data_IF_661792020450
#
_entry.id   IF_661792020450
#
_cell.length_a   1.000
_cell.length_b   1.000
_cell.length_c   1.000
_cell.angle_alpha   90.00
_cell.angle_beta   90.00
_cell.angle_gamma   90.00
#
_symmetry.space_group_name_H-M   'P 1'
#
loop_
_entity.id
_entity.type
_entity.pdbx_description
1 polymer ?
#
# COMPACT_ATOMS: atom_id res chain seq x y z
N UNK A 1 -2.94 -14.25 18.24
CA UNK A 1 -2.67 -15.50 17.16
C UNK A 1 -1.55 -15.17 16.22
N UNK A 2 -0.57 -16.07 15.83
CA UNK A 2 0.01 -15.75 14.52
C UNK A 2 -0.55 -16.93 13.51
N UNK A 3 -0.42 -16.57 12.31
CA UNK A 3 -1.19 -17.01 11.10
C UNK A 3 -0.35 -16.97 9.85
N UNK A 4 0.14 -17.80 9.21
CA UNK A 4 1.61 -18.10 8.21
C UNK A 4 1.05 -18.48 6.96
N UNK A 5 -0.40 -17.75 6.75
CA UNK A 5 -0.82 -18.61 5.24
C UNK A 5 -2.39 -17.47 4.91
N UNK A 6 -2.32 -17.49 3.89
CA UNK A 6 -3.19 -16.65 2.91
C UNK A 6 -4.64 -17.16 2.85
N UNK A 7 -5.90 -16.17 3.89
CA UNK A 7 -7.24 -16.28 3.83
C UNK A 7 -7.53 -16.27 2.25
N UNK A 8 -8.28 -17.05 1.73
CA UNK A 8 -8.86 -17.46 0.21
C UNK A 8 -10.35 -17.77 0.35
N UNK A 9 -11.16 -16.98 0.26
CA UNK A 9 -12.50 -17.23 0.10
C UNK A 9 -13.17 -16.85 -1.62
N UNK A 10 -14.08 -18.08 -1.96
CA UNK A 10 -14.17 -18.14 -3.73
C UNK A 10 -12.84 -17.76 -4.29
N UNK A 11 -11.48 -18.93 -4.62
CA UNK A 11 -11.65 -20.07 -4.05
C UNK A 11 -11.22 -20.55 -2.76
N UNK A 12 -11.78 -21.61 -2.22
CA UNK A 12 -11.35 -21.66 -0.53
C UNK A 12 -9.80 -22.65 -0.36
N UNK A 13 -9.35 -22.23 0.42
CA UNK A 13 -8.07 -22.71 1.33
C UNK A 13 -7.84 -21.94 2.13
N UNK A 14 -8.41 -23.26 3.82
CA UNK A 14 -7.84 -22.38 5.25
C UNK A 14 -7.00 -23.85 5.14
N UNK A 15 -5.85 -23.57 5.90
CA UNK A 15 -5.33 -24.45 6.57
C UNK A 15 -5.26 -25.69 7.90
N UNK A 16 -6.43 -26.73 7.87
CA UNK A 16 -7.21 -26.66 9.41
C UNK A 16 -6.52 -27.16 10.49
N UNK A 17 -5.78 -26.49 11.19
CA UNK A 17 -5.13 -27.23 12.17
C UNK A 17 -4.40 -26.04 13.44
N UNK A 18 -5.22 -24.85 13.34
CA UNK A 18 -4.81 -24.01 14.28
C UNK A 18 -5.78 -23.01 14.72
N UNK A 19 -7.03 -22.84 14.17
CA UNK A 19 -8.24 -22.31 14.02
C UNK A 19 -9.38 -22.80 14.54
N UNK A 20 -9.40 -22.14 16.30
CA UNK A 20 -10.60 -22.68 16.83
C UNK A 20 -11.07 -21.47 17.64
N UNK A 21 -11.18 -20.10 17.43
CA UNK A 21 -11.41 -18.89 18.11
C UNK A 21 -11.52 -17.72 17.55
N UNK A 22 -10.43 -17.60 16.26
CA UNK A 22 -10.04 -16.30 15.77
C UNK A 22 -10.87 -15.86 14.15
N UNK A 23 -11.18 -16.60 13.76
CA UNK A 23 -12.13 -16.84 12.15
C UNK A 23 -13.29 -17.37 12.94
N UNK A 24 -14.26 -16.52 12.12
CA UNK A 24 -16.06 -16.68 12.38
C UNK A 24 -16.93 -16.59 10.89
N UNK A 25 -17.27 -18.08 10.47
CA UNK A 25 -18.52 -17.45 9.59
C UNK A 25 -19.59 -17.52 10.21
N UNK A 26 -20.37 -16.33 9.85
CA UNK A 26 -21.90 -16.37 10.34
C UNK A 26 -22.93 -16.82 9.05
N UNK A 27 -24.15 -17.02 9.45
CA UNK A 27 -25.77 -17.38 8.74
C UNK A 27 -25.32 -16.20 7.79
N UNK A 28 -25.21 -15.08 8.29
CA UNK A 28 -25.51 -14.30 7.30
C UNK A 28 -24.73 -13.32 6.17
N UNK A 29 -23.81 -14.72 5.95
CA UNK A 29 -22.68 -14.22 5.07
C UNK A 29 -21.39 -13.34 5.47
N UNK A 30 -21.68 -12.87 7.17
CA UNK A 30 -20.59 -11.83 7.66
C UNK A 30 -19.19 -12.84 8.01
N UNK A 31 -18.31 -12.30 7.58
CA UNK A 31 -17.24 -12.67 8.13
C UNK A 31 -16.18 -12.05 9.14
N UNK A 32 -15.80 -12.82 10.78
CA UNK A 32 -14.98 -12.18 11.58
C UNK A 32 -13.41 -12.91 11.71
N UNK A 33 -12.84 -12.05 11.58
CA UNK A 33 -11.17 -12.21 11.95
C UNK A 33 -10.68 -11.25 13.25
N UNK A 34 -10.56 -12.22 14.15
CA UNK A 34 -10.45 -11.52 15.81
C UNK A 34 -8.94 -12.07 16.41
N UNK A 35 -8.40 -10.54 16.56
CA UNK A 35 -6.86 -11.02 17.46
C UNK A 35 -5.98 -12.01 16.56
N UNK A 36 -5.72 -11.24 15.05
CA UNK A 36 -5.10 -12.60 14.72
C UNK A 36 -4.04 -11.71 14.10
N UNK A 37 -2.73 -12.19 13.49
CA UNK A 37 -1.25 -11.70 13.25
C UNK A 37 -1.05 -12.02 12.32
N UNK A 38 -1.21 -11.73 11.08
CA UNK A 38 -0.83 -12.36 9.99
C UNK A 38 0.98 -11.47 9.84
N UNK A 39 2.34 -12.54 9.52
CA UNK A 39 3.44 -12.23 9.27
C UNK A 39 4.11 -12.79 8.26
N UNK A 40 4.61 -12.10 7.76
CA UNK A 40 6.25 -12.49 6.29
C UNK A 40 4.82 -13.45 5.54
N UNK A 41 3.91 -13.34 5.12
CA UNK A 41 2.71 -14.03 3.92
C UNK A 41 3.17 -13.35 3.04
N UNK A 42 3.16 -14.12 1.77
CA UNK A 42 3.69 -13.66 0.85
C UNK A 42 2.51 -14.35 -0.46
N UNK A 43 1.63 -13.71 -1.14
CA UNK A 43 0.71 -14.43 -2.06
C UNK A 43 1.08 -13.97 -3.57
N UNK A 44 1.10 -14.86 -4.57
CA UNK A 44 1.59 -14.91 -6.37
C UNK A 44 0.39 -14.35 -6.69
N UNK A 45 -1.15 -13.68 -6.16
CA UNK A 45 -2.20 -13.15 -6.81
C UNK A 45 -2.08 -12.22 -5.43
N UNK A 46 -3.51 -11.13 -5.61
CA UNK A 46 -3.92 -10.06 -5.01
C UNK A 46 -3.65 -10.65 -3.71
N UNK A 47 -4.14 -9.99 -2.67
CA UNK A 47 -4.16 -10.13 -0.91
C UNK A 47 -3.28 -11.18 -0.03
N UNK A 48 -2.07 -10.57 0.06
CA UNK A 48 -0.86 -11.10 0.81
C UNK A 48 -1.56 -11.80 2.26
N UNK A 49 -2.10 -11.37 2.84
CA UNK A 49 -3.04 -12.11 3.54
C UNK A 49 -4.14 -12.29 4.24
N UNK A 50 -5.14 -11.97 3.06
CA UNK A 50 -6.84 -12.06 2.69
C UNK A 50 -7.01 -11.69 1.35
N UNK A 51 -7.76 -12.36 0.94
CA UNK A 51 -8.16 -12.37 -0.41
C UNK A 51 -9.53 -12.67 -0.22
N UNK A 52 -10.55 -11.76 -0.37
CA UNK A 52 -12.13 -12.18 -1.04
C UNK A 52 -12.55 -11.36 -2.05
N UNK A 53 -13.07 -12.45 -3.05
CA UNK A 53 -13.62 -11.69 -4.20
C UNK A 53 -15.10 -12.13 -4.76
N UNK A 54 -15.88 -11.74 -3.57
CA UNK A 54 -17.41 -11.97 -3.27
C UNK A 54 -18.54 -10.68 -2.42
N UNK A 55 -18.74 -9.76 -3.36
CA UNK A 55 -19.96 -8.98 -2.70
C UNK A 55 -20.85 -9.30 -2.35
N UNK A 56 -21.02 -10.31 -1.86
CA UNK A 56 -22.03 -11.34 -0.86
C UNK A 56 -21.85 -10.97 0.55
N UNK A 57 -20.21 -10.83 0.81
CA UNK A 57 -19.48 -10.90 2.36
C UNK A 57 -19.47 -10.19 2.96
N UNK A 58 -19.75 -9.61 3.85
CA UNK A 58 -18.71 -8.54 4.83
C UNK A 58 -17.97 -8.97 5.39
N UNK A 59 -16.62 -7.99 5.89
CA UNK A 59 -15.49 -8.53 6.26
C UNK A 59 -15.30 -7.87 7.39
N UNK A 60 -15.38 -8.11 8.60
CA UNK A 60 -15.03 -7.80 10.26
C UNK A 60 -13.77 -8.14 10.37
N UNK A 61 -12.43 -7.02 10.87
CA UNK A 61 -11.52 -7.22 11.71
C UNK A 61 -10.94 -6.44 12.83
N UNK A 62 -10.93 -7.18 13.64
CA UNK A 62 -10.58 -6.52 15.11
C UNK A 62 -9.41 -6.95 15.99
N UNK A 63 -8.43 -6.49 16.25
CA UNK A 63 -7.58 -6.12 17.10
C UNK A 63 -6.61 -7.06 16.49
N UNK A 64 -6.44 -6.82 14.85
CA UNK A 64 -5.52 -7.68 14.01
C UNK A 64 -4.20 -6.96 13.71
N UNK A 65 -3.57 -7.55 13.59
CA UNK A 65 -2.35 -7.24 12.72
C UNK A 65 -1.93 -7.68 11.65
N UNK A 66 -1.00 -6.72 10.86
CA UNK A 66 -0.76 -7.46 9.62
C UNK A 66 0.61 -6.59 9.27
N UNK A 67 1.84 -7.63 9.10
CA UNK A 67 3.53 -7.19 9.44
C UNK A 67 3.62 -7.54 8.06
N UNK A 68 4.47 -7.30 7.46
CA UNK A 68 5.17 -7.49 6.54
C UNK A 68 4.46 -8.75 4.97
N UNK A 69 3.31 -8.60 5.24
CA UNK A 69 2.62 -9.64 4.13
C UNK A 69 2.34 -8.65 3.14
N UNK A 70 2.98 -9.14 1.82
CA UNK A 70 2.83 -9.03 0.45
C UNK A 70 2.28 -9.57 -0.38
N UNK A 71 2.18 -8.98 -1.38
CA UNK A 71 1.57 -9.72 -2.65
C UNK A 71 2.01 -9.24 -4.12
N UNK A 72 1.46 -10.28 -5.32
CA UNK A 72 2.27 -10.01 -6.74
C UNK A 72 1.57 -8.82 -7.57
N UNK A 73 0.09 -8.24 -7.04
CA UNK A 73 -0.47 -7.92 -7.91
C UNK A 73 -0.75 -6.36 -6.95
N UNK A 74 -1.60 -6.62 -6.85
CA UNK A 74 -2.81 -5.69 -5.16
C UNK A 74 -3.25 -6.28 -3.61
N UNK A 75 -3.21 -5.28 -3.14
CA UNK A 75 -3.66 -5.59 -1.60
C UNK A 75 -2.38 -6.44 -1.15
N UNK A 76 -1.46 -5.63 -0.78
CA UNK A 76 -0.28 -6.16 -0.13
C UNK A 76 -0.37 -6.89 1.20
N UNK A 77 -1.60 -6.71 1.93
CA UNK A 77 -2.20 -7.83 3.20
C UNK A 77 -3.60 -7.67 2.73
N UNK A 78 -4.10 -7.03 1.98
CA UNK A 78 -5.47 -7.27 2.35
C UNK A 78 -6.34 -6.69 0.59
N UNK A 79 -7.01 -7.73 -0.05
CA UNK A 79 -7.92 -7.52 -1.35
C UNK A 79 -9.02 -7.77 -0.69
N UNK A 80 -9.81 -6.98 -1.26
CA UNK A 80 -11.27 -6.94 -0.79
C UNK A 80 -12.10 -6.56 -2.16
N UNK A 81 -13.22 -7.37 -2.66
CA UNK A 81 -14.23 -7.19 -3.25
C UNK A 81 -15.49 -7.26 -2.77
N UNK A 82 -15.90 -6.80 -1.34
CA UNK A 82 -17.45 -7.42 -0.68
C UNK A 82 -18.21 -6.81 -0.37
N UNK A 83 -18.91 -7.00 0.08
CA UNK A 83 -20.70 -5.65 0.34
C UNK A 83 -19.86 -4.51 1.20
N UNK A 84 -19.15 -5.25 2.45
CA UNK A 84 -18.98 -4.12 3.20
C UNK A 84 -17.49 -4.67 4.03
N UNK A 85 -16.31 -3.38 4.57
CA UNK A 85 -15.22 -4.25 5.51
C UNK A 85 -15.25 -3.00 6.35
N UNK A 86 -15.19 -3.53 8.02
CA UNK A 86 -14.76 -2.75 9.28
C UNK A 86 -13.54 -3.12 9.76
N UNK A 87 -12.50 -2.63 9.45
CA UNK A 87 -10.94 -2.50 10.31
C UNK A 87 -11.23 -1.54 11.78
N UNK A 88 -11.41 -2.40 12.47
CA UNK A 88 -11.47 -1.58 13.89
C UNK A 88 -10.20 -2.04 14.45
N UNK A 89 -9.32 -1.30 15.49
CA UNK A 89 -8.15 -1.57 16.40
C UNK A 89 -7.20 -2.28 15.07
N UNK A 90 -6.95 -2.26 13.94
CA UNK A 90 -6.24 -2.70 12.85
C UNK A 90 -5.01 -2.23 12.66
N UNK A 91 -3.54 -3.04 12.40
CA UNK A 91 -2.29 -2.36 11.92
C UNK A 91 -2.08 -3.13 11.04
N UNK A 92 -1.78 -2.33 9.87
CA UNK A 92 -0.76 -2.70 8.75
C UNK A 92 0.87 -1.91 8.91
N UNK A 93 1.49 -2.73 8.84
CA UNK A 93 2.94 -2.71 8.99
C UNK A 93 4.04 -3.59 8.02
N UNK A 94 5.10 -2.52 7.31
CA UNK A 94 5.42 -2.87 5.89
C UNK A 94 4.72 -3.55 4.96
N UNK A 95 3.42 -4.03 4.78
CA UNK A 95 3.01 -4.00 3.72
C UNK A 95 3.51 -3.86 2.08
N UNK A 96 3.47 -4.58 1.77
CA UNK A 96 4.06 -3.99 -0.16
C UNK A 96 3.01 -5.05 -0.97
N UNK A 97 2.84 -4.49 -2.54
CA UNK A 97 2.14 -5.14 -3.11
C UNK A 97 2.86 -4.31 -4.84
N UNK A 98 3.47 -5.15 -5.13
CA UNK A 98 4.17 -5.23 -6.29
C UNK A 98 3.58 -3.63 -7.61
N UNK A 99 2.31 -4.02 -7.91
CA UNK A 99 2.27 -3.22 -8.81
C UNK A 99 0.96 -1.97 -7.83
N UNK A 100 0.06 -2.36 -7.01
CA UNK A 100 -0.46 -1.29 -6.60
C UNK A 100 -1.16 -1.30 -5.15
N UNK A 101 -1.76 -0.72 -4.51
CA UNK A 101 -2.45 -1.01 -3.03
C UNK A 101 -1.99 -1.72 -1.67
N UNK A 102 -0.87 -0.75 -1.55
CA UNK A 102 0.99 -1.24 -0.73
C UNK A 102 -0.02 -2.26 0.44
N UNK A 103 -1.02 -2.05 0.98
CA UNK A 103 -1.29 -2.10 2.52
C UNK A 103 -3.06 -3.28 2.16
N UNK A 104 -3.70 -2.21 1.44
CA UNK A 104 -5.25 -2.37 1.71
C UNK A 104 -5.46 -2.11 0.28
N UNK A 105 -6.33 -3.04 -0.42
CA UNK A 105 -7.50 -2.73 -1.52
C UNK A 105 -8.54 -3.05 -1.33
N UNK A 106 -9.83 -2.35 -1.32
CA UNK A 106 -11.18 -2.38 -1.31
C UNK A 106 -12.40 -1.96 -2.16
N UNK A 107 -12.74 -3.07 -3.06
CA UNK A 107 -14.14 -2.63 -3.94
C UNK A 107 -15.21 -3.03 -3.07
N UNK A 108 -16.43 -2.27 -2.59
CA UNK A 108 -17.30 -2.10 -2.04
C UNK A 108 -18.69 -1.51 -2.92
N UNK A 109 -19.79 -2.45 -3.08
CA UNK A 109 -20.75 -2.65 -4.31
C UNK A 109 -21.19 -0.78 -4.45
N UNK A 110 -20.68 -0.25 -5.50
CA UNK A 110 -21.05 0.98 -5.81
C UNK A 110 -22.58 0.95 -5.74
N UNK A 111 -23.15 -0.33 -6.36
CA UNK A 111 -24.57 0.00 -6.53
C UNK A 111 -25.43 -1.15 -5.84
N UNK A 112 -25.05 -1.37 -3.95
CA UNK A 112 -26.24 -1.40 -3.66
C UNK A 112 -27.12 -0.31 -3.32
N UNK A 113 -28.81 -0.36 -3.38
CA UNK A 113 -29.54 0.62 -3.02
C UNK A 113 -29.68 1.18 -2.10
N UNK A 114 -29.08 0.02 -0.92
CA UNK A 114 -29.19 0.06 0.54
C UNK A 114 -27.81 0.98 1.18
N UNK A 115 -27.86 2.20 1.98
CA UNK A 115 -27.12 3.23 2.17
C UNK A 115 -26.03 2.27 2.94
N UNK A 116 -25.87 0.91 3.31
CA UNK A 116 -25.39 0.49 4.07
C UNK A 116 -23.69 -0.42 3.59
N UNK A 117 -23.66 -0.36 2.80
CA UNK A 117 -22.28 -0.96 1.90
C UNK A 117 -21.50 -0.09 2.24
N UNK A 118 -20.04 -0.46 2.78
CA UNK A 118 -19.22 0.55 3.95
C UNK A 118 -17.86 0.19 3.98
N UNK A 119 -16.99 0.94 3.88
CA UNK A 119 -15.50 0.72 4.25
C UNK A 119 -14.52 1.58 5.83
N UNK A 120 -14.85 0.97 6.73
CA UNK A 120 -15.11 1.83 7.76
C UNK A 120 -13.34 1.38 8.91
N UNK A 121 -12.48 2.14 8.76
CA UNK A 121 -10.83 2.10 9.49
C UNK A 121 -11.39 2.86 10.54
N UNK A 122 -11.50 2.83 11.85
CA UNK A 122 -11.74 3.15 12.71
C UNK A 122 -10.55 2.87 14.11
N UNK A 123 -9.36 3.62 14.89
CA UNK A 123 -8.32 3.15 15.66
C UNK A 123 -7.08 2.16 14.50
N UNK A 124 -7.00 2.39 13.24
CA UNK A 124 -6.72 1.71 12.29
C UNK A 124 -5.09 2.48 12.25
N UNK A 125 -3.99 2.03 11.61
CA UNK A 125 -2.65 2.13 11.91
C UNK A 125 -2.27 1.52 10.15
N UNK A 126 -1.46 2.56 9.38
CA UNK A 126 -1.09 2.34 8.02
C UNK A 126 0.48 2.97 7.89
N UNK A 127 1.54 1.84 7.97
CA UNK A 127 2.87 1.79 8.63
C UNK A 127 4.00 1.69 8.18
N UNK A 128 4.95 2.33 7.03
CA UNK A 128 5.59 1.97 6.63
C UNK A 128 5.18 0.68 5.38
N UNK A 129 4.02 0.88 4.73
CA UNK A 129 3.89 0.49 4.14
C UNK A 129 3.94 1.13 2.76
N UNK A 130 5.04 0.34 1.62
CA UNK A 130 5.63 0.66 0.83
C UNK A 130 7.05 1.80 1.69
N UNK A 131 8.14 0.93 1.74
CA UNK A 131 9.22 2.01 2.81
C UNK A 131 10.06 2.30 1.40
N UNK A 132 10.93 3.69 2.05
CA UNK A 132 11.50 4.53 1.46
C UNK A 132 12.46 3.30 -0.08
N UNK A 133 12.80 2.13 1.05
CA UNK A 133 14.02 1.40 0.12
C UNK A 133 13.35 0.75 -0.84
N UNK A 134 11.75 0.06 -1.24
CA UNK A 134 11.15 -0.26 -1.76
C UNK A 134 9.87 0.78 -1.89
N UNK A 135 9.94 1.95 -2.92
CA UNK A 135 8.87 2.68 -3.10
C UNK A 135 7.46 1.69 -4.51
N UNK A 136 7.04 0.58 -3.99
CA UNK A 136 6.08 0.36 -4.57
C UNK A 136 5.35 1.18 -5.24
N UNK A 137 5.17 0.89 -6.42
CA UNK A 137 4.69 1.57 -7.38
C UNK A 137 3.61 2.68 -7.29
N UNK A 138 2.48 2.16 -7.01
CA UNK A 138 1.02 3.20 -6.65
C UNK A 138 0.70 2.81 -5.07
N UNK A 139 0.09 3.89 -4.43
CA UNK A 139 -0.77 3.83 -3.60
C UNK A 139 -0.80 2.92 -2.24
N UNK A 140 -0.60 3.30 -1.11
CA UNK A 140 -0.29 2.82 0.30
C UNK A 140 -1.98 2.13 0.67
N UNK A 141 -3.46 2.85 0.45
CA UNK A 141 -4.49 1.88 0.71
C UNK A 141 -5.25 2.74 -1.02
N UNK A 142 -6.29 1.96 -1.28
CA UNK A 142 -7.28 2.21 -2.49
C UNK A 142 -8.85 1.20 -2.03
N UNK A 143 -9.46 2.60 -1.86
CA UNK A 143 -10.95 2.06 -1.20
C UNK A 143 -11.78 2.76 -3.05
N UNK A 144 -12.40 2.24 -3.17
CA UNK A 144 -13.71 2.27 -4.12
C UNK A 144 -15.26 1.88 -3.38
N UNK A 145 -16.08 2.92 -4.45
CA UNK A 145 -17.36 2.88 -3.97
C UNK A 145 -17.79 2.88 -2.43
N UNK A 146 -19.37 2.87 -2.02
CA UNK A 146 -19.88 2.59 -0.84
C UNK A 146 -19.94 3.85 -0.53
N UNK A 147 -19.95 3.80 1.13
CA UNK A 147 -19.34 4.81 2.36
C UNK A 147 -17.87 4.65 2.33
N UNK A 148 -17.18 5.61 3.10
CA UNK A 148 -15.97 5.64 3.26
C UNK A 148 -15.43 6.65 4.60
N UNK A 149 -14.89 5.43 5.89
CA UNK A 149 -15.15 6.16 6.75
C UNK A 149 -13.93 5.96 7.55
N UNK A 150 -12.89 7.25 7.89
CA UNK A 150 -11.71 7.32 8.74
C UNK A 150 -11.90 7.87 9.88
N UNK A 151 -11.74 7.31 11.20
CA UNK A 151 -11.97 7.59 12.50
C UNK A 151 -10.74 6.91 13.63
N UNK A 152 -9.93 8.20 13.74
CA UNK A 152 -9.01 8.37 14.47
C UNK A 152 -7.81 7.38 14.26
N UNK A 153 -7.98 7.27 13.02
CA UNK A 153 -6.41 6.49 12.07
C UNK A 153 -5.23 6.93 11.69
N UNK A 154 -4.45 6.62 11.52
CA UNK A 154 -3.07 7.26 10.99
C UNK A 154 -1.99 6.41 10.17
N UNK A 155 -1.51 7.20 9.28
CA UNK A 155 -0.55 7.07 8.09
C UNK A 155 0.45 7.84 8.13
N UNK A 156 1.50 6.63 8.27
CA UNK A 156 3.04 7.20 8.91
C UNK A 156 3.75 6.36 8.05
N UNK A 157 5.31 7.16 7.24
CA UNK A 157 5.97 6.94 6.92
C UNK A 157 5.68 5.84 5.91
N UNK A 158 4.89 6.05 5.24
CA UNK A 158 4.64 5.34 3.44
C UNK A 158 5.39 5.94 2.62
N UNK A 159 5.75 5.68 1.80
CA UNK A 159 6.83 6.18 1.01
C UNK A 159 6.38 5.30 -0.60
N UNK A 160 5.48 6.35 -1.36
CA UNK A 160 5.32 5.23 -2.84
C UNK A 160 6.11 6.10 -3.92
N UNK A 161 6.09 5.31 -4.84
CA UNK A 161 6.32 6.22 -6.16
C UNK A 161 5.72 6.99 -6.80
N UNK A 162 4.03 6.63 -6.74
CA UNK A 162 3.37 6.94 -7.39
C UNK A 162 2.04 7.26 -6.98
N UNK A 163 1.18 8.43 -7.76
CA UNK A 163 -0.19 8.81 -6.93
C UNK A 163 -0.28 8.98 -5.42
N UNK A 164 -0.33 8.04 -4.62
CA UNK A 164 -1.01 8.93 -3.38
C UNK A 164 -0.08 8.25 -1.80
N UNK A 165 0.16 8.78 -1.29
CA UNK A 165 0.85 8.17 -0.52
C UNK A 165 0.36 7.80 1.05
N UNK A 166 -0.85 7.86 1.80
CA UNK A 166 -1.42 7.94 2.30
C UNK A 166 -2.95 6.88 1.97
N UNK A 167 -3.43 7.50 0.58
CA UNK A 167 -4.80 7.28 0.49
C UNK A 167 -5.48 7.63 -1.24
N UNK A 168 -5.72 6.71 -1.65
CA UNK A 168 -6.93 7.17 -2.69
C UNK A 168 -8.60 6.41 -2.61
N UNK A 169 -9.35 7.51 -2.30
CA UNK A 169 -10.72 7.23 -2.44
C UNK A 169 -11.19 7.33 -3.74
N UNK A 170 -12.18 6.54 -4.16
CA UNK A 170 -12.98 6.72 -6.06
C UNK A 170 -14.32 6.45 -5.56
N UNK A 171 -15.33 6.99 -6.31
CA UNK A 171 -16.74 6.70 -6.31
C UNK A 171 -17.47 6.99 -4.53
N UNK A 172 -17.03 7.04 -3.95
CA UNK A 172 -17.60 7.25 -2.61
C UNK A 172 -19.02 7.88 -2.50
N UNK A 173 -20.22 6.80 -2.04
CA UNK A 173 -21.68 7.72 -1.89
C UNK A 173 -21.17 8.90 -0.69
N UNK A 174 -20.61 8.64 0.18
CA UNK A 174 -20.28 9.31 1.30
C UNK A 174 -18.82 8.74 2.39
N UNK A 175 -17.79 10.14 2.22
CA UNK A 175 -16.67 9.95 2.64
C UNK A 175 -16.89 11.05 3.89
N UNK A 176 -15.98 10.33 4.49
CA UNK A 176 -15.74 10.76 6.04
C UNK A 176 -14.37 10.47 6.78
N UNK A 177 -13.78 11.89 6.99
CA UNK A 177 -12.83 11.44 7.23
C UNK A 177 -12.34 12.21 8.83
N UNK A 178 -11.64 11.94 10.15
CA UNK A 178 -12.02 12.64 11.79
C UNK A 178 -11.40 11.86 12.40
N UNK A 179 -10.32 12.76 13.25
CA UNK A 179 -9.17 12.66 14.12
C UNK A 179 -8.34 11.81 13.44
N UNK A 180 -7.87 12.53 12.39
CA UNK A 180 -6.27 11.20 11.78
C UNK A 180 -5.24 11.89 11.40
N UNK A 181 -4.33 11.09 11.34
CA UNK A 181 -2.80 11.94 10.77
C UNK A 181 -2.15 11.17 10.26
N UNK A 182 -1.24 12.35 9.30
CA UNK A 182 -0.79 11.78 8.25
C UNK A 182 0.54 12.71 8.42
N UNK A 183 1.39 11.16 8.14
CA UNK A 183 3.66 12.02 8.66
C UNK A 183 4.24 11.24 8.19
N UNK A 184 5.30 12.00 8.11
CA UNK A 184 6.71 11.41 7.81
C UNK A 184 6.07 10.52 6.08
N UNK A 185 5.93 11.00 5.47
CA UNK A 185 5.44 10.20 4.00
C UNK A 185 5.77 10.76 3.00
N UNK A 186 5.90 9.82 1.57
CA UNK A 186 6.13 10.76 0.25
C UNK A 186 5.52 9.93 -0.68
N UNK A 187 5.45 10.71 -1.31
CA UNK A 187 4.69 10.23 -2.80
C UNK A 187 4.55 11.66 -3.97
N UNK A 188 4.00 11.54 -5.07
CA UNK A 188 3.47 12.42 -5.50
C UNK A 188 2.42 13.27 -4.94
N UNK A 189 1.24 12.58 -4.45
CA UNK A 189 0.29 13.09 -3.31
C UNK A 189 0.51 12.67 -2.37
N UNK A 190 -0.49 12.85 -0.82
CA UNK A 190 -0.73 12.41 0.24
C UNK A 190 -2.42 11.55 0.52
N UNK A 191 -3.20 12.40 -0.24
CA UNK A 191 -4.73 12.30 -0.03
C UNK A 191 -5.11 12.42 -1.35
N UNK A 192 -5.77 11.28 -2.24
CA UNK A 192 -6.35 12.04 -3.47
C UNK A 192 -8.04 11.04 -3.34
N UNK A 193 -8.87 12.19 -3.57
CA UNK A 193 -10.27 12.01 -3.42
C UNK A 193 -10.77 12.39 -5.16
N UNK A 194 -11.65 11.38 -5.39
CA UNK A 194 -12.15 10.96 -6.77
C UNK A 194 -13.54 11.00 -6.86
N UNK A 195 -14.29 11.62 -7.88
CA UNK A 195 -16.03 12.05 -7.67
C UNK A 195 -16.47 11.72 -6.70
N UNK A 196 -16.54 12.02 -5.54
CA UNK A 196 -17.71 12.04 -4.58
C UNK A 196 -19.09 12.25 -4.94
N UNK A 197 -20.07 11.63 -4.56
CA UNK A 197 -21.45 12.12 -5.34
C UNK A 197 -22.21 12.83 -4.41
N UNK A 198 -22.03 12.85 -2.99
CA UNK A 198 -22.82 13.05 -1.73
C UNK A 198 -22.11 14.03 -0.88
N UNK A 199 -22.41 14.67 0.25
CA UNK A 199 -22.01 15.47 1.35
C UNK A 199 -20.66 14.72 1.81
N UNK A 200 -19.09 14.99 1.51
CA UNK A 200 -18.63 14.57 2.95
C UNK A 200 -18.49 15.15 4.09
N UNK A 201 -17.27 14.94 5.05
CA UNK A 201 -16.95 15.84 6.10
C UNK A 201 -15.75 15.01 6.78
N UNK A 202 -14.75 16.10 6.87
CA UNK A 202 -13.70 16.39 6.46
C UNK A 202 -13.13 17.30 8.06
N UNK A 203 -12.91 16.50 9.29
CA UNK A 203 -12.63 17.17 10.67
C UNK A 203 -11.06 16.97 11.71
N UNK A 204 -10.72 17.79 11.87
CA UNK A 204 -10.05 17.79 13.53
C UNK A 204 -8.82 16.55 12.73
N UNK A 205 -7.80 16.72 11.92
CA UNK A 205 -6.87 15.96 11.42
C UNK A 205 -5.38 16.55 11.22
N UNK A 206 -4.59 16.08 11.50
CA UNK A 206 -3.33 16.37 11.55
C UNK A 206 -2.58 16.14 10.23
N UNK A 207 -1.76 16.84 9.23
CA UNK A 207 -0.79 16.55 8.56
C UNK A 207 -0.20 17.43 8.29
N UNK A 208 1.29 16.38 8.82
CA UNK A 208 2.59 17.59 9.07
C UNK A 208 3.75 16.27 8.65
N UNK A 209 5.15 16.76 8.51
CA UNK A 209 6.10 16.69 8.43
C UNK A 209 6.04 15.80 6.99
N UNK A 210 5.51 15.49 5.89
CA UNK A 210 5.96 14.68 4.89
C UNK A 210 6.37 15.40 3.86
N UNK A 211 6.73 14.37 2.91
CA UNK A 211 7.53 15.16 1.84
C UNK A 211 7.32 14.66 0.14
N UNK A 212 6.23 15.61 -0.32
CA UNK A 212 6.32 15.19 -1.72
C UNK A 212 7.20 15.17 -3.07
N UNK A 213 7.15 15.11 -4.09
CA UNK A 213 7.84 14.99 -5.27
C UNK A 213 7.65 16.50 -5.52
N UNK A 214 8.84 16.85 -5.89
CA UNK A 214 8.60 18.60 -6.21
C UNK A 214 8.45 18.73 -7.86
N UNK A 215 7.20 18.50 -7.68
CA UNK A 215 6.37 18.93 -9.78
C UNK A 215 5.33 19.85 -9.42
N UNK A 216 4.59 20.20 -10.31
CA UNK A 216 4.00 21.20 -10.32
C UNK A 216 2.37 20.45 -10.31
N UNK A 217 2.50 19.38 -10.20
CA UNK A 217 1.47 18.10 -10.25
C UNK A 217 1.11 17.57 -8.72
N UNK A 218 1.70 17.84 -7.50
CA UNK A 218 2.30 17.58 -6.92
C UNK A 218 1.57 18.63 -5.44
N UNK A 219 0.57 17.83 -4.91
CA UNK A 219 -0.50 18.54 -4.01
C UNK A 219 -0.99 17.66 -2.96
N UNK A 220 -1.18 18.20 -1.34
CA UNK A 220 -1.19 17.05 -0.45
C UNK A 220 -2.24 16.35 -0.22
N UNK A 221 -3.56 17.28 -1.09
CA UNK A 221 -5.02 16.90 -1.28
C UNK A 221 -4.98 17.29 -2.63
N UNK A 222 -5.15 16.31 -3.31
CA UNK A 222 -6.25 16.12 -4.97
C UNK A 222 -7.77 16.06 -4.62
N UNK A 223 -8.35 16.67 -5.32
CA UNK A 223 -9.83 16.65 -5.16
C UNK A 223 -10.31 16.53 -6.77
N UNK A 224 -10.86 15.80 -6.89
CA UNK A 224 -11.04 15.77 -8.35
C UNK A 224 -12.41 15.55 -8.61
N UNK A 225 -13.44 16.24 -9.38
CA UNK A 225 -14.78 16.68 -9.48
C UNK A 225 -15.68 16.23 -8.29
N UNK A 226 -15.41 17.04 -7.07
CA UNK A 226 -15.80 16.89 -5.64
C UNK A 226 -16.11 18.16 -5.02
N UNK A 227 -16.84 18.05 -4.15
CA UNK A 227 -16.77 19.02 -3.06
C UNK A 227 -15.62 19.24 -1.95
N UNK A 228 -15.33 19.80 -1.17
CA UNK A 228 -14.85 20.33 -0.11
C UNK A 228 -15.51 21.31 0.92
N UNK A 229 -15.70 21.59 2.09
CA UNK A 229 -15.61 21.27 3.64
C UNK A 229 -14.25 20.49 3.99
N UNK A 230 -13.01 21.25 4.21
CA UNK A 230 -12.69 21.04 5.92
C UNK A 230 -12.57 21.64 6.71
N UNK A 231 -12.86 20.61 7.82
CA UNK A 231 -13.22 21.75 9.42
C UNK A 231 -11.91 21.67 10.53
N UNK A 232 -11.26 22.70 10.65
CA UNK A 232 -10.09 22.14 11.98
C UNK A 232 -8.95 20.96 11.30
N UNK A 233 -8.48 21.30 10.07
CA UNK A 233 -7.25 20.35 9.73
C UNK A 233 -6.19 21.59 9.81
N UNK A 234 -4.73 21.12 10.20
CA UNK A 234 -3.88 21.63 10.30
C UNK A 234 -2.59 20.82 9.41
N UNK A 235 -2.06 21.96 8.85
CA UNK A 235 -1.10 21.61 7.63
C UNK A 235 -0.03 22.21 7.97
N UNK A 236 0.68 21.35 8.48
CA UNK A 236 2.37 21.92 8.86
C UNK A 236 3.76 21.19 8.25
N UNK A 237 4.86 22.23 8.02
CA UNK A 237 6.35 21.76 8.23
C UNK A 237 5.79 20.37 6.54
N UNK A 238 5.50 20.46 5.71
CA UNK A 238 5.02 19.90 5.17
C UNK A 238 5.78 20.13 3.42
N UNK A 239 6.42 19.28 3.19
CA UNK A 239 7.65 19.71 1.62
C UNK A 239 6.89 19.32 0.26
N UNK A 240 5.98 20.10 0.15
CA UNK A 240 5.11 20.06 -1.14
C UNK A 240 5.29 21.33 -2.41
N UNK A 241 4.83 21.17 -3.30
CA UNK A 241 4.48 22.06 -4.05
C UNK A 241 3.28 22.63 -3.32
N UNK A 242 2.40 22.54 -3.64
CA UNK A 242 0.65 22.62 -3.06
C UNK A 242 0.41 22.16 -1.92
N UNK A 243 -0.93 22.97 -1.51
CA UNK A 243 -1.41 22.24 -0.35
C UNK A 243 -2.86 21.29 -1.02
N UNK A 244 -3.37 21.86 -1.51
CA UNK A 244 -4.63 21.62 -2.56
C UNK A 244 -4.85 21.79 -4.01
N UNK A 245 -5.42 20.72 -4.62
CA UNK A 245 -5.41 20.96 -6.08
C UNK A 245 -7.13 20.42 -6.20
N UNK A 246 -7.40 21.17 -7.56
CA UNK A 246 -8.62 19.66 -7.83
C UNK A 246 -9.53 21.38 -8.63
N UNK A 247 -10.37 20.53 -9.55
CA UNK A 247 -11.61 20.95 -10.16
C UNK A 247 -12.80 21.60 -10.15
N UNK A 248 -12.52 21.65 -8.73
CA UNK A 248 -14.28 22.07 -8.10
C UNK A 248 -14.45 23.03 -7.29
N UNK A 249 -14.99 22.30 -5.91
CA UNK A 249 -15.16 23.47 -5.02
C UNK A 249 -14.34 23.11 -3.92
N UNK A 250 -13.70 23.83 -2.60
CA UNK A 250 -13.23 23.68 -1.19
C UNK A 250 -13.51 24.88 0.06
N UNK A 251 -14.67 24.41 0.47
CA UNK A 251 -14.84 24.78 1.86
C UNK A 251 -13.61 25.12 2.82
N UNK A 252 -12.97 25.74 3.43
CA UNK A 252 -12.01 25.68 4.51
C UNK A 252 -12.40 26.33 5.72
N UNK A 253 -12.39 25.48 7.02
CA UNK A 253 -13.25 26.19 8.17
C UNK A 253 -12.54 26.01 9.45
N UNK A 254 -11.69 27.37 9.81
CA UNK A 254 -10.78 26.98 10.96
C UNK A 254 -9.78 26.53 10.67
N UNK A 255 -9.39 25.81 9.38
CA UNK A 255 -8.38 25.28 9.12
C UNK A 255 -6.11 25.85 9.82
N UNK A 256 -5.64 25.23 9.89
CA UNK A 256 -4.23 26.02 10.12
C UNK A 256 -3.53 25.57 9.38
N UNK A 257 -2.56 26.97 8.30
CA UNK A 257 -1.49 26.17 7.76
C UNK A 257 0.08 27.21 8.07
N UNK A 258 0.96 27.01 7.66
CA UNK A 258 2.18 27.26 7.63
C UNK A 258 2.57 27.77 6.05
N UNK A 259 1.83 27.39 5.04
CA UNK A 259 2.02 28.19 3.98
C UNK A 259 1.43 29.43 3.93
N UNK A 260 1.85 30.41 2.07
CA UNK A 260 0.79 31.26 2.15
C UNK A 260 -0.10 30.69 1.19
N UNK A 261 -1.82 31.81 0.70
CA UNK A 261 -2.64 31.07 0.35
C UNK A 261 -2.56 30.55 -1.06
N UNK A 262 -1.57 32.00 -1.62
CA UNK A 262 -1.33 31.41 -3.20
C UNK A 262 -0.45 30.43 -3.36
N UNK A 263 0.18 29.63 -2.35
CA UNK A 263 1.19 28.75 -2.28
C UNK A 263 0.18 27.44 -2.33
N UNK A 264 -0.79 27.20 -1.25
CA UNK A 264 -1.30 26.36 -0.97
C UNK A 264 -2.51 25.12 -1.91
N UNK A 265 -2.67 26.51 -3.05
CA UNK A 265 -3.97 25.90 -4.17
C UNK A 265 -3.64 25.84 -5.25
N UNK A 266 -4.31 24.84 -6.32
CA UNK A 266 -3.99 24.80 -7.42
C UNK A 266 -5.14 24.50 -8.34
N UNK A 267 -4.35 24.66 -9.36
CA UNK A 267 -6.03 23.74 -10.59
C UNK A 267 -6.89 25.07 -10.53
N UNK A 268 -8.22 24.80 -10.91
CA UNK A 268 -9.51 25.75 -11.22
C UNK A 268 -10.14 25.54 -9.48
N UNK A 269 -9.76 25.30 -8.94
CA UNK A 269 -10.02 25.06 -7.21
C UNK A 269 -10.78 26.00 -6.59
N UNK A 270 -11.98 26.04 -6.45
CA UNK A 270 -12.64 27.16 -5.59
C UNK A 270 -12.64 27.53 -4.14
N UNK A 271 -11.92 27.93 -3.91
CA UNK A 271 -11.68 28.14 -2.54
C UNK A 271 -12.76 29.10 -1.75
N UNK A 272 -13.17 28.84 -0.56
CA UNK A 272 -14.13 29.39 0.11
C UNK A 272 -14.01 29.25 1.71
N UNK A 273 -13.18 30.39 2.32
CA UNK A 273 -12.36 29.82 3.64
C UNK A 273 -13.62 31.00 4.71
N UNK A 274 -13.59 30.38 5.82
CA UNK A 274 -14.39 30.77 7.45
C UNK A 274 -13.50 30.57 8.70
N UNK A 275 -12.47 31.48 8.47
CA UNK A 275 -11.40 31.78 9.73
C UNK A 275 -10.42 30.71 9.59
N UNK A 276 -9.93 30.45 8.66
CA UNK A 276 -8.50 29.87 8.89
C UNK A 276 -7.64 30.69 9.04
N UNK A 277 -6.18 30.41 9.01
CA UNK A 277 -5.03 30.80 9.53
C UNK A 277 -4.34 30.26 8.92
N UNK A 278 -3.27 31.24 7.82
CA UNK A 278 -2.13 31.16 6.60
C UNK A 278 -0.94 31.66 7.32
N UNK A 279 0.03 31.33 7.26
CA UNK A 279 1.72 31.42 8.05
C UNK A 279 1.69 31.09 9.41
N UNK A 280 1.03 30.23 9.92
CA UNK A 280 1.29 29.94 11.28
C UNK A 280 2.11 28.95 11.48
N UNK A 281 2.43 28.77 12.45
CA UNK A 281 2.93 28.12 13.28
C UNK A 281 2.44 27.31 13.95
N UNK A 282 1.87 26.19 13.11
CA UNK A 282 1.20 24.99 14.00
C UNK A 282 0.72 24.49 14.75
N UNK A 283 0.41 24.53 16.32
CA UNK A 283 0.19 23.57 17.32
C UNK A 283 -1.14 22.80 17.15
N UNK A 284 -0.22 21.57 16.66
CA UNK A 284 -1.07 20.02 16.19
C UNK A 284 -1.97 19.94 17.06
N UNK A 285 -3.31 19.57 17.10
CA UNK A 285 -4.19 18.74 17.82
C UNK A 285 -3.81 17.73 18.68
N UNK A 286 -4.24 17.69 19.75
CA UNK A 286 -4.50 16.72 20.80
C UNK A 286 -4.87 16.00 20.55
N UNK A 287 -5.00 14.95 19.33
CA UNK A 287 -6.07 14.23 19.07
C UNK A 287 -5.97 12.88 20.50
N UNK A 288 -7.33 12.31 20.13
CA UNK A 288 -7.49 11.21 21.19
C UNK A 288 -6.72 9.80 20.69
N UNK A 289 -5.77 10.03 20.84
CA UNK A 289 -4.29 8.97 20.34
C UNK A 289 -4.79 7.77 20.85
N UNK A 290 -5.68 6.16 20.56
CA UNK A 290 -5.04 5.27 21.02
C UNK A 290 -3.58 4.83 20.32
N UNK A 291 -2.64 3.91 21.46
CA UNK A 291 -1.26 3.77 21.36
C UNK A 291 -1.42 2.67 20.13
N UNK A 292 0.20 2.77 19.40
CA UNK A 292 0.25 1.63 18.13
C UNK A 292 0.13 0.09 18.81
N UNK A 293 0.37 -0.50 20.18
CA UNK A 293 0.38 -1.51 20.88
C UNK A 293 -1.28 -1.89 20.93
N UNK A 294 -2.09 -0.81 20.94
CA UNK A 294 -3.91 -1.21 21.08
C UNK A 294 -4.52 -1.90 19.86
N UNK A 295 -3.42 -1.67 18.68
CA UNK A 295 -3.86 -2.59 17.51
C UNK A 295 -3.69 -3.99 17.13
N UNK A 296 -2.82 -4.40 17.88
CA UNK A 296 -2.10 -5.56 17.41
C UNK A 296 -2.97 -6.51 18.84
N UNK A 297 -2.80 -8.26 17.70
CA UNK A 297 -3.39 -9.48 18.33
C UNK A 297 -2.72 -9.57 20.14
N UNK A 298 -3.95 -9.41 21.02
CA UNK A 298 -3.00 -9.56 22.19
C UNK A 298 -1.90 -10.38 22.60
N UNK A 299 -1.19 -9.98 23.51
CA UNK A 299 0.38 -10.77 23.51
C UNK A 299 1.68 -10.42 22.06
N UNK A 300 0.80 -9.79 21.11
CA UNK A 300 2.28 -10.20 20.22
C UNK A 300 3.04 -8.63 20.33
N UNK A 301 4.10 -8.63 19.94
CA UNK A 301 4.94 -7.44 19.97
C UNK A 301 4.41 -6.64 18.77
N UNK A 302 4.91 -5.49 19.51
CA UNK A 302 4.60 -4.29 17.89
C UNK A 302 6.44 -4.19 17.03
N UNK A 303 6.05 -4.73 16.25
CA UNK A 303 7.15 -4.77 15.13
C UNK A 303 8.31 -3.57 15.08
N UNK A 304 9.18 -4.03 15.43
CA UNK A 304 10.40 -2.88 15.26
C UNK A 304 11.00 -2.66 14.05
N UNK A 305 11.27 -0.74 13.59
CA UNK A 305 11.67 -0.51 12.68
C UNK A 305 12.70 -0.96 11.56
N UNK A 306 13.01 -1.67 11.62
CA UNK A 306 14.13 -2.27 10.85
C UNK A 306 14.62 -3.29 10.11
N UNK A 307 15.53 -3.39 9.48
CA UNK A 307 15.74 -4.62 8.58
C UNK A 307 15.17 -5.59 7.82
N UNK A 308 13.84 -6.03 7.94
CA UNK A 308 13.70 -7.26 7.31
C UNK A 308 13.12 -7.11 5.14
N UNK A 309 12.70 -5.84 5.32
CA UNK A 309 12.19 -5.34 3.90
C UNK A 309 12.98 -6.04 2.87
N UNK A 310 13.93 -5.93 3.11
CA UNK A 310 15.09 -6.66 1.90
C UNK A 310 14.83 -7.86 1.43
N UNK A 311 13.99 -9.09 1.88
CA UNK A 311 13.60 -10.84 1.78
C UNK A 311 12.16 -10.16 0.65
N UNK A 312 11.68 -9.40 0.34
CA UNK A 312 10.57 -9.19 -0.11
C UNK A 312 10.92 -9.02 -1.81
N UNK A 313 11.93 -8.27 -1.96
CA UNK A 313 12.42 -7.60 -3.20
C UNK A 313 12.90 -9.08 -4.28
N UNK A 314 13.05 -9.61 -3.40
CA UNK A 314 14.87 -10.60 -3.95
C UNK A 314 13.89 -11.72 -4.72
N UNK A 315 12.67 -12.13 -5.38
CA UNK A 315 12.53 -13.53 -5.68
C UNK A 315 13.31 -13.89 -7.18
N UNK A 316 13.38 -12.94 -8.26
CA UNK A 316 14.20 -12.54 -9.34
C UNK A 316 15.46 -13.22 -9.36
N UNK A 317 16.16 -12.98 -8.06
CA UNK A 317 17.61 -13.20 -8.39
C UNK A 317 17.82 -14.88 -8.36
N UNK A 318 16.36 -15.66 -7.94
CA UNK A 318 16.90 -17.23 -8.21
C UNK A 318 17.02 -17.07 -10.32
N UNK A 319 15.85 -16.67 -10.69
CA UNK A 319 16.26 -16.31 -11.89
C UNK A 319 17.46 -16.70 -12.55
N UNK A 320 17.93 -14.93 -12.69
CA UNK A 320 19.30 -14.54 -13.06
C UNK A 320 20.29 -15.38 -12.78
N UNK A 321 20.34 -15.59 -11.63
CA UNK A 321 21.47 -16.85 -11.24
C UNK A 321 21.53 -18.00 -12.11
N UNK A 322 20.28 -18.80 -12.13
CA UNK A 322 20.30 -19.86 -13.39
C UNK A 322 20.28 -19.54 -14.67
N UNK A 323 19.82 -18.38 -15.34
CA UNK A 323 20.71 -17.90 -16.82
C UNK A 323 21.58 -17.23 -16.54
N UNK A 324 22.72 -16.54 -15.86
CA UNK A 324 24.08 -16.92 -15.78
C UNK A 324 24.71 -18.32 -15.69
N UNK A 325 24.44 -19.12 -14.86
CA UNK A 325 25.01 -20.49 -14.86
C UNK A 325 24.86 -21.23 -16.39
N UNK A 326 23.55 -20.82 -16.81
CA UNK A 326 23.13 -21.41 -18.02
C UNK A 326 24.22 -21.04 -19.03
N UNK A 327 23.96 -19.58 -19.30
CA UNK A 327 25.19 -19.03 -20.44
C UNK A 327 26.43 -19.48 -20.03
N UNK A 328 27.49 -19.20 -18.30
CA UNK A 328 28.37 -19.88 -18.36
C UNK A 328 28.82 -21.17 -18.74
N UNK A 329 27.48 -22.06 -18.75
CA UNK A 329 27.71 -23.57 -19.38
C UNK A 329 27.53 -23.63 -20.58
N UNK A 330 26.65 -23.03 -21.29
CA UNK A 330 26.92 -22.97 -22.75
C UNK A 330 28.19 -22.22 -23.57
N UNK A 331 28.61 -21.13 -22.82
CA UNK A 331 30.64 -20.68 -23.35
C UNK A 331 31.52 -21.30 -23.02
N UNK A 332 31.11 -22.24 -21.82
CA UNK A 332 32.45 -23.28 -21.35
C UNK A 332 32.34 -24.33 -22.20
N UNK A 333 30.88 -24.99 -22.67
CA UNK A 333 31.02 -25.98 -23.60
C UNK A 333 31.32 -25.43 -24.63
N UNK A 334 31.23 -24.25 -25.69
CA UNK A 334 31.22 -23.86 -26.68
C UNK A 334 33.11 -23.62 -26.97
N UNK A 335 33.50 -23.38 -25.47
CA UNK A 335 35.14 -22.94 -25.79
C UNK A 335 35.89 -24.18 -25.66
N UNK A 336 35.46 -25.28 -24.97
CA UNK A 336 36.11 -26.86 -24.50
C UNK A 336 35.65 -27.21 -25.88
N UNK A 337 34.66 -27.29 -26.84
CA UNK A 337 34.08 -28.12 -28.01
C UNK A 337 35.75 -27.29 -28.73
N UNK A 338 35.72 -25.83 -28.87
CA UNK A 338 36.78 -25.33 -29.81
C UNK A 338 38.26 -25.70 -30.03
N UNK A 339 38.63 -25.83 -28.55
CA UNK A 339 40.02 -26.78 -28.19
C UNK A 339 40.24 -28.13 -28.56
N UNK A 340 38.96 -28.65 -28.52
CA UNK A 340 39.21 -30.40 -29.01
C UNK A 340 39.22 -30.36 -30.41
N UNK A 341 38.35 -29.63 -31.21
CA UNK A 341 38.26 -29.14 -32.50
C UNK A 341 39.83 -29.29 -33.10
N UNK A 342 40.54 -28.06 -32.53
CA UNK A 342 41.79 -27.79 -32.65
C UNK A 342 43.03 -28.10 -32.53
N UNK A 343 42.69 -29.32 -31.56
CA UNK A 343 43.65 -30.58 -31.01
C UNK A 343 43.38 -31.65 -31.86
N UNK A 344 42.28 -31.82 -32.70
CA UNK A 344 42.09 -33.67 -33.29
C UNK A 344 42.49 -32.66 -34.62
N UNK A 345 42.31 -31.48 -35.21
CA UNK A 345 42.65 -31.29 -36.47
C UNK A 345 44.00 -31.56 -36.34
N UNK A 346 45.17 -30.81 -35.25
CA UNK A 346 46.16 -30.68 -35.00
C UNK A 346 47.12 -32.01 -35.02
N UNK A 347 46.23 -33.06 -35.03
CA UNK A 347 46.94 -34.50 -34.42
C UNK A 347 46.71 -34.83 -35.96
N UNK A 348 45.77 -34.85 -36.77
CA UNK A 348 45.39 -35.01 -38.09
C UNK A 348 46.51 -34.39 -39.26
N UNK A 349 46.68 -33.54 -38.68
CA UNK A 349 47.65 -32.69 -39.63
C UNK A 349 49.43 -33.19 -39.24
N UNK A 350 49.44 -33.84 -38.23
CA UNK A 350 50.69 -35.10 -38.00
C UNK A 350 51.04 -35.97 -38.37
N UNK A 351 49.35 -36.71 -38.27
CA UNK A 351 49.52 -38.24 -39.53
C UNK A 351 49.23 -37.80 -40.70
N UNK A 352 49.03 -37.52 -41.48
CA UNK A 352 49.53 -37.02 -42.99
C UNK A 352 50.29 -36.60 -43.33
N UNK A 353 51.49 -36.51 -42.42
CA UNK A 353 52.98 -35.96 -42.72
C UNK A 353 53.98 -37.35 -43.08
N UNK A 354 54.16 -37.49 -44.17
CA UNK A 354 54.95 -38.68 -44.54
C UNK A 354 56.59 -38.22 -43.82
N UNK A 355 57.29 -39.78 -43.28
CA UNK A 355 57.91 -38.91 -42.71
C UNK A 355 59.56 -38.60 -43.26
N UNK A 356 59.65 -37.81 -43.19
CA UNK A 356 61.14 -37.61 -43.75
C UNK A 356 62.62 -38.69 -43.56
N UNK A 357 63.28 -38.99 -45.01
CA UNK A 357 64.17 -39.82 -45.13
C UNK A 357 65.05 -38.88 -45.15
N UNK A 358 65.83 -39.23 -44.37
CA UNK A 358 67.06 -38.45 -43.67
C UNK A 358 68.20 -39.08 -44.20
N UNK A 359 68.77 -39.65 -45.42
CA UNK A 359 70.31 -40.09 -46.36
C UNK A 359 71.06 -39.07 -45.46
N UNK A 360 71.97 -40.15 -45.28
CA UNK A 360 73.62 -40.24 -44.59
C UNK A 360 74.40 -40.01 -45.71
#
# INVERSE_FOLDING_TARGET
MILNTVISINDKKFNNTRYNTGLREKPDEDLEILYCTFTDITSKKEGGAICLKSYRYSLFTFCCGFSLCASHTAGGAVYLNCYSYLAYKTCFYGCLALNSDQAVHSDVRKYARDEAADNTFNLTFICQCSPKQSQGQKRAVFLTGGMQIFLNSNFTNNHVREESSAMITSYPTIFNLKFCEFTKSSGTNLIWIHLIEDGFTLSYCNIYNNTLAVNKSSSVVVIEQSRAVFTRFIFFDNQCFHCMEGTYQVFLIECSFDFQFEQAIFGELKVSDKGSKFMTAGRKYKLKFAPTWDCWAIGSASPRATSILIHILNPQNSSTSLIIVILVLIVGGIVGFAIWFSQNTFIRDLEDLEPINIEN
#
